data_IF_672464042246
#
_entry.id   IF_672464042246
#
_cell.length_a   1.000
_cell.length_b   1.000
_cell.length_c   1.000
_cell.angle_alpha   90.00
_cell.angle_beta   90.00
_cell.angle_gamma   90.00
#
_symmetry.space_group_name_H-M   'P 1'
#
loop_
_entity.id
_entity.type
_entity.pdbx_description
1 polymer ?
#
# COMPACT_ATOMS: atom_id res chain seq x y z
N UNK A 1 15.40 4.81 -40.11
CA UNK A 1 16.04 4.75 -38.93
C UNK A 1 15.66 3.81 -38.08
N UNK A 2 16.42 3.21 -37.52
CA UNK A 2 16.06 2.26 -35.86
C UNK A 2 16.10 2.98 -34.99
N UNK A 3 14.22 3.41 -34.19
CA UNK A 3 14.40 3.82 -33.04
C UNK A 3 15.17 3.35 -32.11
N UNK A 4 15.80 4.07 -30.99
CA UNK A 4 16.61 3.85 -30.28
C UNK A 4 15.64 3.09 -28.87
N UNK A 5 16.21 2.06 -28.01
CA UNK A 5 15.28 1.51 -27.03
C UNK A 5 14.49 2.82 -26.11
N UNK A 6 15.22 3.67 -25.47
CA UNK A 6 15.10 5.07 -24.52
C UNK A 6 14.32 5.67 -25.42
N UNK A 7 14.29 6.32 -26.30
CA UNK A 7 13.41 6.74 -27.26
C UNK A 7 11.64 6.03 -27.70
N UNK A 8 12.29 4.67 -28.30
CA UNK A 8 10.69 3.80 -28.31
C UNK A 8 10.04 3.80 -26.94
N UNK A 9 10.90 3.54 -25.59
CA UNK A 9 10.28 3.78 -24.65
C UNK A 9 9.65 4.92 -23.90
N UNK A 10 10.11 5.85 -24.40
CA UNK A 10 9.57 7.15 -23.98
C UNK A 10 8.06 7.62 -24.77
N UNK A 11 8.05 6.68 -26.00
CA UNK A 11 7.09 7.45 -26.95
C UNK A 11 5.92 6.17 -26.29
N UNK A 12 5.81 5.11 -26.41
CA UNK A 12 5.34 4.28 -25.46
C UNK A 12 5.12 4.53 -23.86
N UNK A 13 5.51 5.21 -23.28
CA UNK A 13 5.05 6.30 -22.24
C UNK A 13 4.00 7.55 -22.75
N UNK A 14 4.00 8.04 -23.24
CA UNK A 14 3.33 9.65 -23.68
C UNK A 14 2.35 9.16 -24.56
N UNK A 15 1.85 7.59 -25.12
CA UNK A 15 0.75 7.41 -25.78
C UNK A 15 -0.26 7.17 -24.77
N UNK A 16 0.01 7.16 -23.28
CA UNK A 16 -1.21 6.91 -22.60
C UNK A 16 -1.32 8.10 -21.73
N UNK A 17 -2.08 8.24 -21.58
CA UNK A 17 -2.94 8.84 -20.10
C UNK A 17 -3.50 8.16 -19.35
N UNK A 18 -3.18 8.44 -17.67
CA UNK A 18 -4.02 7.97 -16.49
C UNK A 18 -5.11 7.63 -16.66
N UNK A 19 -6.20 6.36 -16.44
CA UNK A 19 -7.19 6.40 -16.85
C UNK A 19 -7.89 6.70 -15.83
N UNK A 20 -9.45 6.31 -15.10
CA UNK A 20 -10.36 7.02 -14.71
C UNK A 20 -9.96 6.38 -13.03
N UNK A 21 -10.32 7.49 -11.99
CA UNK A 21 -10.15 7.40 -10.83
C UNK A 21 -11.39 6.56 -10.14
N UNK A 22 -11.15 5.53 -9.27
CA UNK A 22 -12.45 4.95 -8.62
C UNK A 22 -11.49 4.88 -7.03
N UNK A 23 -12.68 4.44 -6.19
CA UNK A 23 -12.79 4.83 -4.52
C UNK A 23 -12.78 2.77 -4.90
N UNK A 24 -11.88 2.74 -3.81
CA UNK A 24 -11.71 1.02 -3.67
C UNK A 24 -11.62 1.07 -1.97
N UNK A 25 -11.85 0.20 -1.58
CA UNK A 25 -11.16 -0.33 -0.31
C UNK A 25 -9.95 -0.42 -0.16
N UNK A 26 -9.18 -0.21 0.78
CA UNK A 26 -7.58 -0.86 1.37
C UNK A 26 -7.47 -2.24 0.74
N UNK A 27 -8.24 -3.22 0.86
CA UNK A 27 -7.76 -4.63 0.17
C UNK A 27 -8.38 -4.90 -1.01
N UNK A 28 -8.77 -4.04 -1.35
CA UNK A 28 -8.96 -3.79 -3.08
C UNK A 28 -7.76 -2.87 -3.48
N UNK A 29 -7.01 -2.47 -2.95
CA UNK A 29 -6.12 -1.36 -3.58
C UNK A 29 -4.91 -1.70 -4.05
N UNK A 30 -4.66 -2.96 -3.87
CA UNK A 30 -3.06 -3.66 -3.99
C UNK A 30 -2.57 -3.56 -5.26
N UNK A 31 -1.50 -2.88 -5.62
CA UNK A 31 -1.21 -3.31 -6.71
C UNK A 31 -1.82 -1.56 -7.67
N UNK A 32 -2.83 -1.46 -7.11
CA UNK A 32 -3.12 0.25 -7.65
C UNK A 32 -2.15 1.39 -7.42
N UNK A 33 -2.72 2.32 -8.36
CA UNK A 33 -1.90 3.64 -8.47
C UNK A 33 -2.79 4.63 -7.39
N UNK A 34 -2.40 5.02 -6.81
CA UNK A 34 -2.38 6.39 -5.92
C UNK A 34 -3.18 7.66 -7.06
N UNK A 35 -4.71 7.91 -7.25
CA UNK A 35 -4.67 9.04 -8.31
C UNK A 35 -4.21 10.66 -7.31
N UNK A 36 -4.40 10.64 -6.52
CA UNK A 36 -4.27 11.46 -5.16
C UNK A 36 -2.99 11.90 -4.10
N UNK A 37 -2.58 12.87 -3.42
CA UNK A 37 -1.65 12.81 -2.62
C UNK A 37 -2.09 12.31 -1.33
N UNK A 38 -1.83 11.31 -0.53
CA UNK A 38 -2.09 11.05 0.87
C UNK A 38 -1.71 12.08 2.33
N UNK A 39 -2.73 12.57 2.28
CA UNK A 39 -2.25 13.53 3.94
C UNK A 39 -2.73 12.65 5.21
N UNK A 40 -2.21 12.79 6.32
CA UNK A 40 -2.49 11.67 7.22
C UNK A 40 -3.87 12.67 8.02
N UNK A 41 -4.67 11.45 7.86
CA UNK A 41 -6.15 12.30 9.03
C UNK A 41 -6.25 12.20 10.38
N UNK A 42 -5.64 11.50 10.81
CA UNK A 42 -4.99 11.75 12.14
C UNK A 42 -3.69 11.55 12.68
N UNK A 43 -3.27 11.98 13.76
CA UNK A 43 -1.88 12.28 13.99
C UNK A 43 -1.39 11.07 14.74
N UNK A 44 -0.20 10.18 14.28
CA UNK A 44 0.53 9.40 15.14
C UNK A 44 1.86 9.63 16.06
N UNK A 45 1.91 9.26 17.15
CA UNK A 45 0.69 9.15 18.07
C UNK A 45 -0.97 10.01 17.90
N UNK A 46 -2.09 9.29 18.35
CA UNK A 46 -3.09 10.45 18.29
C UNK A 46 -3.16 10.86 19.88
N UNK A 47 -2.24 10.82 20.86
CA UNK A 47 -2.48 11.48 22.29
C UNK A 47 -0.83 10.84 22.54
N UNK A 48 -0.75 11.66 23.69
CA UNK A 48 0.28 11.13 24.47
C UNK A 48 0.86 9.92 24.74
N UNK A 49 1.23 8.81 24.85
CA UNK A 49 1.25 7.49 24.79
C UNK A 49 2.52 7.14 25.63
N UNK A 50 2.74 6.08 26.34
CA UNK A 50 3.71 5.61 27.36
C UNK A 50 4.62 4.70 26.14
N UNK A 51 5.64 5.49 26.18
CA UNK A 51 6.79 4.38 25.42
C UNK A 51 7.27 2.87 25.89
N UNK A 52 7.07 2.92 27.61
CA UNK A 52 7.34 1.94 28.21
C UNK A 52 6.48 0.96 29.38
N UNK A 53 6.32 -0.30 29.50
CA UNK A 53 5.49 -0.46 30.60
C UNK A 53 5.95 -0.05 31.89
N UNK A 54 5.46 0.08 32.92
CA UNK A 54 5.62 0.95 34.50
C UNK A 54 4.53 1.62 34.98
N UNK A 55 5.09 2.86 35.48
CA UNK A 55 4.30 3.81 36.19
C UNK A 55 4.16 5.48 35.38
N UNK A 56 3.11 5.57 35.26
CA UNK A 56 3.06 6.71 34.35
C UNK A 56 2.89 7.87 36.27
N UNK A 57 3.81 8.62 36.10
CA UNK A 57 4.17 9.65 37.16
C UNK A 57 4.23 10.83 37.50
N UNK A 58 3.73 11.75 38.62
CA UNK A 58 4.17 13.28 38.86
C UNK A 58 4.50 13.42 40.27
N UNK A 59 5.52 14.60 40.09
CA UNK A 59 6.46 14.96 41.18
C UNK A 59 7.39 13.50 41.43
N UNK A 60 8.25 14.40 42.48
CA UNK A 60 8.87 13.02 43.51
C UNK A 60 8.48 11.92 44.07
N UNK A 61 9.21 10.83 44.31
CA UNK A 61 8.92 9.98 44.57
C UNK A 61 8.52 9.83 46.07
N UNK A 62 7.88 9.04 47.18
CA UNK A 62 6.97 8.00 46.85
C UNK A 62 5.61 8.53 45.74
N UNK A 63 5.37 7.29 45.20
CA UNK A 63 4.62 7.57 44.57
C UNK A 63 3.03 6.48 44.94
N UNK A 64 2.03 7.01 44.83
CA UNK A 64 0.74 6.53 45.56
C UNK A 64 0.01 5.60 44.05
N UNK A 65 -0.50 4.15 43.85
CA UNK A 65 -0.57 3.59 43.01
C UNK A 65 -2.30 4.15 42.72
N UNK A 66 -3.38 5.17 42.14
CA UNK A 66 -4.55 5.13 42.19
C UNK A 66 -5.24 4.23 40.95
N UNK A 67 -4.74 3.89 40.20
CA UNK A 67 -5.23 3.32 39.09
C UNK A 67 -4.30 2.67 37.94
N UNK A 68 -5.14 1.85 37.27
CA UNK A 68 -4.40 1.35 36.26
C UNK A 68 -4.89 1.86 34.38
N UNK A 69 -4.00 1.61 33.69
CA UNK A 69 -4.30 2.27 32.17
C UNK A 69 -3.16 1.19 31.06
N UNK A 70 -4.50 0.26 30.31
CA UNK A 70 -3.81 -0.43 29.45
C UNK A 70 -4.30 0.37 27.93
N UNK A 71 -3.34 -0.16 27.26
CA UNK A 71 -4.00 -0.31 25.57
C UNK A 71 -5.36 -0.53 25.33
N UNK A 72 -6.16 0.21 25.11
CA UNK A 72 -7.82 0.43 24.13
C UNK A 72 -7.91 1.05 24.55
N UNK A 73 -9.44 1.58 24.37
CA UNK A 73 -9.82 2.35 24.79
C UNK A 73 -10.29 2.75 26.29
N UNK A 74 -9.86 4.46 26.94
CA UNK A 74 -9.81 4.70 28.37
C UNK A 74 -9.93 5.97 27.92
N UNK A 75 -10.96 6.23 29.28
CA UNK A 75 -12.10 7.41 29.56
C UNK A 75 -10.48 8.63 29.76
N UNK A 76 -11.15 9.86 29.11
CA UNK A 76 -9.82 11.30 28.93
C UNK A 76 -9.47 11.54 30.32
N UNK A 77 -10.67 11.44 31.57
CA UNK A 77 -10.75 12.48 32.29
C UNK A 77 -10.07 11.84 33.91
N UNK A 78 -8.87 10.73 33.78
CA UNK A 78 -8.15 10.71 34.80
C UNK A 78 -6.97 11.59 34.71
N UNK A 79 -6.80 11.96 35.68
CA UNK A 79 -5.36 13.15 36.02
C UNK A 79 -4.42 12.88 37.44
N UNK A 80 -3.51 12.74 37.04
CA UNK A 80 -2.68 12.64 37.80
C UNK A 80 -2.38 14.14 38.96
N UNK A 81 -2.58 13.77 40.10
CA UNK A 81 -1.97 14.55 41.09
C UNK A 81 -0.69 14.31 41.43
N UNK A 82 0.16 15.53 42.14
CA UNK A 82 1.54 15.16 42.68
C UNK A 82 1.77 14.11 43.97
N UNK A 83 2.54 13.07 43.60
CA UNK A 83 2.95 12.09 44.24
C UNK A 83 1.70 11.01 43.61
N UNK A 84 0.97 10.94 42.68
CA UNK A 84 0.61 10.05 42.49
C UNK A 84 1.48 9.09 41.30
N UNK A 85 0.82 7.67 40.76
CA UNK A 85 1.17 7.05 39.44
C UNK A 85 0.04 6.12 39.58
N UNK A 86 -0.25 5.48 38.08
CA UNK A 86 -0.99 4.62 37.64
C UNK A 86 0.23 4.05 37.06
N UNK A 87 -0.32 2.61 37.45
CA UNK A 87 0.09 1.81 36.48
C UNK A 87 -0.26 1.45 34.96
N UNK A 88 1.01 1.67 33.91
CA UNK A 88 0.37 2.22 32.45
C UNK A 88 1.20 1.22 31.90
N UNK A 89 0.82 0.54 30.90
CA UNK A 89 1.54 -0.09 29.53
C UNK A 89 2.16 0.38 28.40
N UNK A 90 2.69 -0.22 27.85
CA UNK A 90 3.31 0.32 26.48
C UNK A 90 2.64 0.72 25.40
N UNK A 91 2.32 1.93 25.24
CA UNK A 91 1.40 2.72 24.07
C UNK A 91 -0.20 3.27 24.34
N UNK A 92 -0.32 2.77 25.68
CA UNK A 92 -1.42 3.37 26.58
C UNK A 92 -1.39 4.76 26.80
N UNK A 93 -2.80 5.48 26.75
CA UNK A 93 -2.63 7.16 26.84
C UNK A 93 -2.37 7.70 28.50
N UNK A 94 -1.41 7.91 28.27
CA UNK A 94 -0.62 9.11 29.73
C UNK A 94 -2.34 9.86 29.87
N UNK A 95 -2.33 9.79 31.53
CA UNK A 95 -2.86 10.28 32.07
C UNK A 95 -3.02 11.91 32.22
N UNK A 96 -3.57 12.76 32.34
CA UNK A 96 -3.72 14.33 31.79
C UNK A 96 -2.43 14.61 33.58
N UNK A 97 -1.32 15.24 33.20
CA UNK A 97 -0.37 15.99 34.11
C UNK A 97 0.73 14.86 34.75
N UNK A 98 0.87 13.82 34.22
CA UNK A 98 2.10 12.87 34.05
C UNK A 98 3.05 13.38 33.46
N UNK A 99 4.10 13.36 34.53
CA UNK A 99 5.61 14.22 34.17
C UNK A 99 6.74 13.51 33.32
N UNK A 100 6.94 11.87 33.84
CA UNK A 100 7.39 10.75 33.23
C UNK A 100 6.35 9.32 33.33
N UNK A 101 6.96 8.43 32.88
CA UNK A 101 6.65 7.32 32.74
C UNK A 101 8.14 5.99 33.62
N UNK A 102 8.19 5.68 34.45
CA UNK A 102 8.84 5.21 35.23
C UNK A 102 8.80 3.28 34.82
N UNK A 103 9.70 3.14 34.32
CA UNK A 103 9.85 1.74 33.55
C UNK A 103 10.18 0.93 34.62
N UNK A 104 9.06 -0.52 34.29
CA UNK A 104 9.25 -1.42 35.57
C UNK A 104 10.74 -1.93 36.36
N UNK A 105 11.49 -1.48 35.22
CA UNK A 105 12.88 -2.11 35.79
C UNK A 105 13.60 -0.96 36.82
N UNK A 106 12.92 0.06 36.85
CA UNK A 106 13.35 1.37 37.29
C UNK A 106 12.72 1.06 38.41
N UNK A 107 11.38 0.67 38.99
CA UNK A 107 10.84 0.82 39.75
C UNK A 107 10.80 -0.11 40.76
N UNK A 108 10.65 -0.19 42.60
CA UNK A 108 10.30 -1.17 43.05
C UNK A 108 9.11 -0.52 43.81
N UNK A 109 8.03 -1.74 44.22
CA UNK A 109 7.02 -1.68 44.58
C UNK A 109 6.40 -2.47 45.87
N UNK A 110 5.60 -1.91 47.06
CA UNK A 110 5.43 -1.70 48.41
C UNK A 110 3.98 -1.67 48.47
N UNK A 111 3.46 -2.72 48.39
CA UNK A 111 1.57 -1.99 49.24
C UNK A 111 1.00 -1.24 48.66
N UNK A 112 1.19 -0.78 47.13
CA UNK A 112 0.57 0.13 46.28
C UNK A 112 1.49 1.47 46.13
N UNK A 113 2.44 1.49 46.75
CA UNK A 113 3.53 2.63 46.72
C UNK A 113 4.93 2.57 45.69
N UNK A 114 5.10 2.84 45.14
CA UNK A 114 5.91 3.09 43.70
C UNK A 114 6.89 3.98 44.26
N UNK A 115 8.42 3.15 44.36
CA UNK A 115 9.08 4.50 44.46
C UNK A 115 10.43 3.57 42.94
N UNK A 116 11.20 5.09 43.19
CA UNK A 116 12.36 4.57 42.09
C UNK A 116 13.08 6.03 41.54
N UNK A 117 13.98 6.13 40.93
CA UNK A 117 14.77 7.46 40.47
C UNK A 117 14.28 7.45 39.11
N UNK A 118 13.29 8.81 38.86
CA UNK A 118 13.05 9.06 37.54
C UNK A 118 14.23 9.26 36.32
N UNK A 119 13.70 8.34 35.24
CA UNK A 119 14.56 8.75 34.21
C UNK A 119 14.87 9.69 33.37
N UNK A 120 16.18 10.17 32.95
CA UNK A 120 16.35 11.05 32.25
C UNK A 120 15.55 11.84 31.05
N UNK A 121 15.17 11.03 30.10
CA UNK A 121 14.13 11.14 29.14
C UNK A 121 12.56 10.94 29.85
N UNK A 122 11.64 11.48 29.59
CA UNK A 122 9.74 10.79 29.98
C UNK A 122 9.84 9.74 30.27
N UNK A 123 9.75 9.36 28.91
CA UNK A 123 9.14 7.64 27.95
C UNK A 123 7.78 8.38 27.79
N UNK A 124 7.62 9.15 27.06
CA UNK A 124 6.05 9.94 26.94
C UNK A 124 6.76 10.22 25.26
N UNK A 125 5.81 9.47 24.38
CA UNK A 125 5.55 9.49 23.08
C UNK A 125 4.45 10.38 22.50
N UNK A 126 4.61 11.38 22.45
CA UNK A 126 4.21 12.85 22.22
C UNK A 126 3.35 12.71 20.44
N UNK A 127 1.76 13.24 21.35
CA UNK A 127 0.77 13.11 19.81
C UNK A 127 1.49 14.11 18.60
N UNK A 128 1.33 13.10 17.57
CA UNK A 128 1.76 13.38 15.77
C UNK A 128 3.06 13.42 16.21
N UNK A 129 4.18 13.00 16.73
CA UNK A 129 6.02 13.46 16.66
C UNK A 129 6.04 12.44 15.48
N UNK A 130 5.75 11.17 14.77
CA UNK A 130 6.02 10.24 14.27
C UNK A 130 5.42 10.88 12.51
N UNK A 131 3.97 11.19 12.92
CA UNK A 131 3.42 11.75 11.56
C UNK A 131 2.24 12.65 12.29
N UNK A 132 2.39 13.94 12.24
CA UNK A 132 1.48 15.17 12.41
C UNK A 132 0.22 14.98 11.59
N UNK A 133 -0.77 14.96 12.17
CA UNK A 133 -2.15 15.58 11.20
C UNK A 133 -1.33 16.67 9.78
N UNK A 134 -2.41 16.46 8.38
CA UNK A 134 -2.28 16.81 7.41
C UNK A 134 -0.81 16.68 6.70
N UNK A 135 0.08 15.94 7.54
CA UNK A 135 1.53 15.82 6.62
C UNK A 135 1.10 15.10 5.42
N UNK A 136 1.58 14.72 4.25
CA UNK A 136 1.96 13.62 3.20
C UNK A 136 2.40 12.78 3.43
N UNK A 137 1.73 11.53 3.44
CA UNK A 137 2.80 10.45 3.55
C UNK A 137 2.51 9.49 2.44
N UNK A 138 1.80 9.77 1.81
CA UNK A 138 1.53 8.75 0.01
C UNK A 138 1.52 9.71 -1.08
N UNK A 139 2.44 9.81 -1.93
CA UNK A 139 2.24 10.70 -3.21
C UNK A 139 1.16 10.21 -4.67
N UNK A 140 0.58 11.08 -5.20
CA UNK A 140 0.34 10.96 -6.50
C UNK A 140 0.77 9.74 -7.33
N UNK A 141 0.98 8.87 -8.04
CA UNK A 141 1.82 7.84 -8.74
C UNK A 141 2.03 7.30 -8.08
N UNK A 142 2.17 6.65 -6.70
CA UNK A 142 2.39 5.65 -5.45
C UNK A 142 1.70 4.23 -6.11
N UNK A 143 2.35 3.39 -6.11
CA UNK A 143 1.70 1.91 -6.00
C UNK A 143 1.40 1.77 -4.66
N UNK A 144 0.05 1.20 -4.56
CA UNK A 144 -0.30 0.93 -3.41
C UNK A 144 0.32 -0.79 -3.38
N UNK A 145 1.37 -0.43 -2.28
CA UNK A 145 2.12 -1.56 -1.88
C UNK A 145 1.42 -2.51 -0.31
N UNK A 146 1.80 -3.33 0.20
CA UNK A 146 1.47 -3.60 0.94
C UNK A 146 1.80 -2.62 2.26
N UNK A 147 2.80 -1.91 2.29
CA UNK A 147 3.47 -0.93 3.01
C UNK A 147 2.65 0.19 3.29
N UNK A 148 2.64 0.70 2.37
CA UNK A 148 1.22 1.83 1.56
C UNK A 148 0.63 1.85 2.37
N UNK A 149 -0.21 0.38 2.35
CA UNK A 149 -1.53 0.10 2.42
C UNK A 149 -1.65 0.34 4.16
N UNK A 150 -0.56 -0.16 4.99
CA UNK A 150 -0.60 0.21 6.57
C UNK A 150 -0.21 1.03 6.52
N UNK A 151 0.25 2.00 5.99
CA UNK A 151 0.87 3.57 6.28
C UNK A 151 -0.80 4.06 6.32
N UNK A 152 -1.48 4.48 4.85
CA UNK A 152 -2.90 4.69 4.66
C UNK A 152 -3.85 4.04 5.84
N UNK A 153 -3.90 2.90 6.18
CA UNK A 153 -4.85 2.28 7.29
C UNK A 153 -4.17 3.31 8.60
N UNK A 154 -2.97 3.28 8.80
CA UNK A 154 -2.67 3.96 10.11
C UNK A 154 -2.97 5.36 10.65
N UNK A 155 -2.97 6.32 9.29
CA UNK A 155 -3.12 7.48 9.05
C UNK A 155 -5.03 7.82 8.99
N UNK A 156 -5.47 6.87 9.02
CA UNK A 156 -7.21 6.94 9.04
C UNK A 156 -8.14 6.57 8.13
N UNK A 157 -7.27 6.00 6.97
CA UNK A 157 -7.68 5.92 5.63
C UNK A 157 -8.42 4.40 5.80
N UNK A 158 -10.46 4.63 5.10
CA UNK A 158 -10.40 3.61 4.75
C UNK A 158 -10.80 2.61 3.44
N UNK A 159 -10.74 3.72 2.61
CA UNK A 159 -10.55 4.17 1.36
C UNK A 159 -9.94 4.78 0.20
N UNK A 160 -8.88 4.53 -0.33
CA UNK A 160 -8.09 5.31 -1.43
C UNK A 160 -9.04 5.86 -3.08
N UNK A 161 -8.51 6.65 -3.20
CA UNK A 161 -8.46 7.21 -4.84
C UNK A 161 -7.54 6.42 -5.43
N UNK A 162 -7.80 5.36 -6.47
CA UNK A 162 -7.03 5.12 -7.17
C UNK A 162 -7.11 4.58 -8.87
N UNK A 163 -5.95 4.91 -9.83
CA UNK A 163 -6.32 4.65 -10.90
C UNK A 163 -6.43 3.30 -11.20
N UNK A 164 -8.28 3.01 -12.38
CA UNK A 164 -8.34 1.70 -12.65
C UNK A 164 -7.37 0.62 -13.42
N UNK A 165 -7.51 -0.60 -13.29
CA UNK A 165 -6.04 -1.55 -14.14
C UNK A 165 -6.58 -1.12 -15.51
N UNK A 166 -5.60 -1.02 -16.34
CA UNK A 166 -6.09 -1.55 -17.48
C UNK A 166 -6.55 -2.49 -18.59
N UNK A 167 -7.37 -2.51 -18.82
CA UNK A 167 -7.91 -3.97 -19.64
C UNK A 167 -7.46 -3.84 -20.54
N UNK A 168 -6.75 -5.32 -20.74
CA UNK A 168 -6.14 -5.74 -21.76
C UNK A 168 -6.74 -6.67 -22.75
N UNK A 169 -6.34 -6.52 -24.46
CA UNK A 169 -6.73 -7.57 -25.12
C UNK A 169 -5.44 -8.01 -25.61
N UNK A 170 -5.60 -9.51 -25.95
CA UNK A 170 -4.10 -9.27 -26.62
C UNK A 170 -4.67 -10.53 -28.01
N UNK A 171 -3.91 -10.21 -29.51
CA UNK A 171 -4.53 -10.54 -30.28
C UNK A 171 -3.10 -11.48 -31.02
N UNK A 172 -3.24 -12.59 -31.04
CA UNK A 172 -2.20 -13.33 -31.47
C UNK A 172 -2.56 -14.35 -32.78
N UNK A 173 -1.42 -13.89 -33.94
CA UNK A 173 -1.69 -14.27 -34.96
C UNK A 173 -0.32 -15.29 -35.61
N UNK A 174 -0.62 -15.93 -36.71
CA UNK A 174 -0.02 -16.98 -37.45
C UNK A 174 -0.25 -18.29 -37.09
N UNK A 175 -0.63 -18.91 -38.60
CA UNK A 175 -1.16 -19.91 -39.19
C UNK A 175 -0.46 -21.31 -38.65
N UNK A 176 0.75 -21.19 -38.25
CA UNK A 176 1.41 -22.28 -37.96
C UNK A 176 1.29 -22.92 -36.24
N UNK A 177 0.64 -21.18 -35.85
CA UNK A 177 0.24 -21.62 -34.10
C UNK A 177 -0.84 -22.97 -33.58
N UNK A 178 0.33 -23.74 -32.68
CA UNK A 178 -1.43 -24.91 -31.99
C UNK A 178 -1.05 -24.70 -30.45
N UNK A 179 -2.18 -24.75 -29.85
CA UNK A 179 -2.49 -24.21 -28.55
C UNK A 179 -2.30 -25.03 -27.76
N UNK A 180 -2.57 -26.78 -28.40
CA UNK A 180 -2.63 -27.56 -27.29
C UNK A 180 -2.20 -29.11 -28.14
N UNK A 181 -1.65 -29.98 -27.57
CA UNK A 181 -1.00 -31.60 -28.46
C UNK A 181 0.58 -30.78 -28.79
N UNK A 182 1.04 -32.10 -29.44
CA UNK A 182 2.41 -31.98 -30.05
C UNK A 182 2.07 -31.52 -31.25
N UNK A 183 3.38 -30.56 -31.73
CA UNK A 183 2.93 -30.17 -33.14
C UNK A 183 3.37 -31.04 -33.91
N UNK A 184 2.84 -30.78 -35.21
CA UNK A 184 3.51 -31.84 -36.28
C UNK A 184 4.30 -30.71 -37.06
N UNK A 185 4.99 -31.24 -38.15
CA UNK A 185 5.61 -30.44 -39.49
C UNK A 185 4.79 -29.29 -40.07
N UNK A 186 5.54 -28.01 -39.69
CA UNK A 186 4.71 -27.00 -39.96
C UNK A 186 3.87 -26.21 -39.29
N UNK A 187 3.80 -26.90 -38.11
CA UNK A 187 3.24 -26.08 -36.72
C UNK A 187 4.78 -25.72 -35.38
N UNK A 188 4.08 -25.29 -34.79
CA UNK A 188 4.68 -24.38 -33.59
C UNK A 188 3.93 -24.48 -32.48
N UNK A 189 4.12 -24.76 -31.34
CA UNK A 189 3.64 -24.32 -29.95
C UNK A 189 3.45 -23.10 -29.86
N UNK A 190 2.38 -22.69 -29.62
CA UNK A 190 2.34 -21.48 -28.52
C UNK A 190 3.04 -21.53 -27.25
N UNK A 191 4.23 -20.72 -27.08
CA UNK A 191 4.33 -20.45 -25.90
C UNK A 191 4.58 -19.04 -25.06
N UNK A 192 3.95 -18.03 -26.23
CA UNK A 192 3.54 -16.47 -25.69
C UNK A 192 2.61 -16.62 -24.62
N UNK A 193 1.40 -17.14 -25.00
CA UNK A 193 -0.05 -16.92 -24.36
C UNK A 193 -0.27 -17.16 -23.50
N UNK A 194 0.98 -18.73 -22.84
CA UNK A 194 0.73 -19.22 -21.41
C UNK A 194 1.45 -17.97 -20.63
N UNK A 195 2.27 -17.05 -21.31
CA UNK A 195 2.48 -15.85 -20.01
C UNK A 195 2.74 -15.02 -20.22
N UNK A 196 1.57 -14.68 -20.65
CA UNK A 196 0.64 -13.29 -21.20
C UNK A 196 0.05 -12.94 -19.51
N UNK A 197 -1.40 -13.73 -18.73
CA UNK A 197 -2.28 -13.69 -17.85
C UNK A 197 -1.15 -13.33 -16.95
N UNK A 198 0.60 -13.68 -16.31
CA UNK A 198 1.30 -13.03 -15.84
C UNK A 198 2.10 -12.01 -16.04
N UNK A 199 2.53 -11.72 -16.91
CA UNK A 199 3.30 -10.67 -17.27
C UNK A 199 2.12 -9.56 -17.37
N UNK A 200 1.26 -9.53 -18.09
CA UNK A 200 0.13 -8.49 -17.94
C UNK A 200 -0.18 -8.03 -16.16
N UNK A 201 -0.75 -9.23 -15.78
CA UNK A 201 -1.02 -9.08 -14.24
C UNK A 201 0.44 -7.98 -13.37
N UNK A 202 1.46 -8.74 -13.60
CA UNK A 202 2.55 -8.14 -12.93
C UNK A 202 2.78 -6.63 -13.49
N UNK A 203 2.69 -6.04 -14.80
CA UNK A 203 2.11 -4.69 -15.15
C UNK A 203 1.46 -3.79 -14.79
N UNK A 204 0.24 -4.68 -13.73
CA UNK A 204 -0.89 -3.79 -13.12
C UNK A 204 -2.24 -3.83 -14.67
N UNK A 205 -1.87 -4.48 -15.23
CA UNK A 205 -3.41 -4.90 -15.96
C UNK A 205 -4.10 -5.85 -15.78
N UNK A 206 -5.64 -6.04 -16.72
CA UNK A 206 -6.36 -7.02 -16.75
C UNK A 206 -6.37 -7.69 -17.74
N UNK A 207 -6.01 -8.75 -18.07
CA UNK A 207 -6.67 -9.36 -19.35
C UNK A 207 -7.62 -10.07 -19.32
N UNK A 208 -8.10 -9.25 -20.25
CA UNK A 208 -10.59 -9.46 -20.59
C UNK A 208 -10.30 -11.08 -21.47
N UNK A 209 -9.03 -11.01 -22.71
CA UNK A 209 -9.62 -11.78 -23.07
C UNK A 209 -8.07 -12.24 -24.40
N UNK A 210 -8.07 -13.36 -24.98
CA UNK A 210 -6.25 -13.47 -25.83
C UNK A 210 -7.74 -14.32 -27.33
N UNK A 211 -7.35 -13.84 -28.61
CA UNK A 211 -7.55 -14.16 -29.63
C UNK A 211 -7.05 -14.63 -30.57
N UNK A 212 -7.16 -15.76 -30.80
CA UNK A 212 -6.30 -16.00 -31.89
C UNK A 212 -7.05 -16.17 -33.44
N UNK A 213 -6.06 -14.99 -34.29
CA UNK A 213 -6.79 -14.99 -35.78
C UNK A 213 -5.60 -15.09 -37.24
N UNK A 214 -6.05 -15.54 -37.57
CA UNK A 214 -5.50 -16.29 -39.13
C UNK A 214 -4.33 -14.94 -39.34
N UNK A 215 -3.38 -15.52 -40.13
CA UNK A 215 -2.43 -14.39 -41.05
C UNK A 215 -2.79 -13.67 -41.98
N UNK A 216 -4.11 -12.72 -41.91
CA UNK A 216 -4.86 -11.87 -42.84
C UNK A 216 -5.15 -10.43 -42.62
N UNK A 217 -4.71 -9.75 -43.31
CA UNK A 217 -5.07 -8.07 -42.92
C UNK A 217 -6.40 -8.33 -42.50
N UNK A 218 -7.69 -8.48 -42.76
CA UNK A 218 -8.83 -8.63 -42.73
C UNK A 218 -9.59 -9.10 -41.45
N UNK A 219 -8.95 -9.95 -41.00
CA UNK A 219 -9.16 -11.00 -39.63
C UNK A 219 -8.16 -10.01 -38.42
N UNK A 220 -7.53 -9.77 -39.31
CA UNK A 220 -6.16 -8.79 -37.95
C UNK A 220 -7.27 -7.37 -37.79
N UNK A 221 -7.84 -7.07 -38.85
CA UNK A 221 -8.00 -5.34 -39.07
C UNK A 221 -9.32 -5.43 -37.79
N UNK A 222 -10.14 -6.87 -38.37
CA UNK A 222 -11.61 -7.41 -37.34
C UNK A 222 -10.70 -7.44 -35.51
N UNK A 223 -10.12 -7.98 -35.67
CA UNK A 223 -9.85 -7.66 -33.95
C UNK A 223 -9.07 -6.75 -33.75
N UNK A 224 -8.53 -5.61 -34.49
CA UNK A 224 -8.05 -4.76 -33.81
C UNK A 224 -9.57 -3.69 -33.64
N UNK A 225 -10.29 -3.69 -34.10
CA UNK A 225 -11.70 -2.72 -34.57
C UNK A 225 -12.52 -2.93 -32.82
N UNK A 226 -11.68 -2.67 -31.61
CA UNK A 226 -12.48 -2.67 -30.38
C UNK A 226 -12.27 -1.66 -29.96
N UNK A 227 -13.40 -1.58 -28.62
CA UNK A 227 -13.36 0.01 -28.13
C UNK A 227 -13.71 -0.90 -26.80
N UNK A 228 -13.92 -1.66 -26.60
CA UNK A 228 -14.29 -2.19 -25.02
C UNK A 228 -13.41 -2.42 -24.09
N UNK A 229 -12.16 -2.14 -24.45
CA UNK A 229 -10.39 -2.75 -23.64
C UNK A 229 -9.70 -1.20 -24.05
N UNK A 230 -8.83 -1.48 -23.13
CA UNK A 230 -7.75 0.06 -23.01
C UNK A 230 -6.41 -0.31 -24.19
N UNK A 231 -6.18 -1.05 -24.04
CA UNK A 231 -4.60 -1.94 -24.48
C UNK A 231 -5.45 -3.26 -25.59
N UNK A 232 -5.00 -3.23 -26.81
CA UNK A 232 -4.80 -4.74 -27.48
C UNK A 232 -3.44 -4.37 -27.51
N UNK A 233 -2.86 -5.61 -27.10
CA UNK A 233 -1.60 -6.13 -27.07
C UNK A 233 -1.67 -7.41 -28.53
N UNK A 234 -0.36 -6.88 -29.60
CA UNK A 234 -0.53 -7.80 -30.48
C UNK A 234 0.81 -8.61 -30.41
N UNK A 235 0.75 -10.10 -30.72
CA UNK A 235 1.63 -11.21 -30.57
C UNK A 235 1.97 -11.70 -32.09
N UNK A 236 2.66 -11.24 -33.28
CA UNK A 236 2.88 -12.26 -34.61
C UNK A 236 2.56 -10.96 -35.59
N UNK A 237 2.62 -11.17 -36.47
CA UNK A 237 2.17 -10.45 -37.94
C UNK A 237 3.11 -9.05 -37.88
N UNK A 238 4.40 -9.05 -37.20
CA UNK A 238 5.33 -7.76 -36.69
C UNK A 238 6.57 -7.59 -37.90
N UNK A 239 6.56 -8.53 -38.71
CA UNK A 239 8.17 -8.44 -39.29
C UNK A 239 7.87 -7.91 -40.79
N UNK A 240 7.97 -7.18 -41.54
CA UNK A 240 8.43 -7.18 -43.38
C UNK A 240 8.66 -8.42 -43.76
N UNK A 241 7.64 -9.07 -44.49
CA UNK A 241 8.14 -10.47 -45.25
C UNK A 241 6.60 -10.68 -46.34
N UNK A 242 6.47 -11.79 -46.74
CA UNK A 242 5.47 -12.18 -47.40
C UNK A 242 4.10 -12.51 -46.95
N UNK A 243 4.07 -12.45 -45.81
CA UNK A 243 2.61 -12.01 -44.82
C UNK A 243 2.66 -10.79 -44.05
N UNK A 244 2.96 -9.98 -44.63
CA UNK A 244 2.95 -8.48 -44.25
C UNK A 244 1.69 -8.26 -44.67
N UNK A 245 0.82 -7.79 -43.49
CA UNK A 245 -0.32 -7.44 -43.73
C UNK A 245 -1.30 -6.22 -43.13
#
# INVERSE_FOLDING_TARGET
>A
MTTGWAEARQVARDAAEPLETITVTLGEALGLVLSEHLPALVPLPLCDTSAMDGYAVRGPAPWTVVGRRLAGPCSPDAALETGQAFEIATGAPVPVGTEAVLPVELSTVDEGTVTGVLPAKDHIRRRGEDIPRGRRVLHRGTVATPAALGLAASVGYDSLHVHRRPRVRVVVSGDELLTAGLPTLGQVRDAISPLLPGLITTAGGELVDTQFVADRAGALSEALACDDVDVVAVCGSTSVGPADH
#
